data_IF_494122726516
#
_entry.id   IF_494122726516
#
_cell.length_a   1.000
_cell.length_b   1.000
_cell.length_c   1.000
_cell.angle_alpha   90.00
_cell.angle_beta   90.00
_cell.angle_gamma   90.00
#
_symmetry.space_group_name_H-M   'P 1'
#
loop_
_entity.id
_entity.type
_entity.pdbx_description
1 polymer ?
#
# COMPACT_ATOMS: atom_id res chain seq x y z
N UNK A 1 23.77 16.00 -30.64
CA UNK A 1 24.23 14.70 -30.34
C UNK A 1 23.47 14.10 -29.16
N UNK A 2 22.49 13.55 -29.38
CA UNK A 2 21.07 12.91 -28.91
C UNK A 2 20.64 11.87 -29.77
N UNK A 3 21.63 11.29 -30.55
CA UNK A 3 20.60 10.05 -31.72
C UNK A 3 20.02 9.04 -30.43
N UNK A 4 20.63 9.07 -29.31
CA UNK A 4 19.61 7.48 -28.74
C UNK A 4 18.66 7.85 -27.70
N UNK A 5 18.01 8.89 -27.44
CA UNK A 5 16.99 8.91 -26.92
C UNK A 5 16.03 8.37 -27.67
N UNK A 6 15.93 9.11 -28.77
CA UNK A 6 14.73 8.37 -30.03
C UNK A 6 14.58 6.96 -30.27
N UNK A 7 15.68 6.22 -29.41
CA UNK A 7 15.61 4.95 -30.20
C UNK A 7 14.28 4.08 -30.28
N UNK A 8 13.82 3.90 -31.50
CA UNK A 8 12.79 3.85 -31.97
C UNK A 8 12.54 1.65 -31.75
N UNK A 9 11.63 1.21 -31.33
CA UNK A 9 11.31 -0.44 -31.71
C UNK A 9 12.60 -0.73 -32.68
N UNK A 10 13.09 -0.24 -34.16
CA UNK A 10 13.90 -0.97 -35.03
C UNK A 10 15.42 -0.75 -34.42
N UNK A 11 15.69 0.15 -33.75
CA UNK A 11 17.33 0.72 -33.50
C UNK A 11 17.38 -0.19 -32.05
N UNK A 12 16.19 -0.36 -31.83
CA UNK A 12 16.67 -1.50 -30.62
C UNK A 12 16.75 -2.98 -30.92
N UNK A 13 15.87 -3.12 -32.14
CA UNK A 13 16.22 -4.64 -33.01
C UNK A 13 17.86 -4.74 -33.74
N UNK A 14 17.77 -3.65 -33.99
CA UNK A 14 19.25 -3.64 -34.57
C UNK A 14 20.72 -3.50 -33.36
N UNK A 15 20.27 -3.23 -32.95
CA UNK A 15 21.50 -3.39 -31.39
C UNK A 15 21.21 -4.83 -30.76
N UNK A 16 20.21 -5.32 -30.89
CA UNK A 16 20.01 -6.62 -30.15
C UNK A 16 20.49 -7.35 -31.13
N UNK A 17 20.41 -7.31 -32.36
CA UNK A 17 20.36 -8.56 -33.58
C UNK A 17 22.86 -8.09 -33.46
N UNK A 18 23.32 -7.80 -33.10
CA UNK A 18 24.48 -6.94 -33.33
C UNK A 18 24.66 -7.95 -31.99
N UNK A 19 24.42 -7.46 -31.10
CA UNK A 19 25.06 -8.06 -30.07
C UNK A 19 24.85 -9.74 -29.81
N UNK A 20 23.35 -10.37 -30.91
CA UNK A 20 23.13 -11.69 -30.70
C UNK A 20 24.03 -11.87 -31.48
N UNK A 21 24.57 -11.81 -32.60
CA UNK A 21 25.61 -12.11 -33.49
C UNK A 21 27.24 -12.25 -33.08
N UNK A 22 27.50 -11.78 -31.90
CA UNK A 22 28.69 -11.11 -31.20
C UNK A 22 28.61 -12.44 -30.31
N UNK A 23 27.71 -12.64 -29.61
CA UNK A 23 27.19 -13.52 -28.47
C UNK A 23 26.85 -14.71 -28.73
N UNK A 24 25.93 -14.68 -29.78
CA UNK A 24 25.31 -16.17 -30.10
C UNK A 24 24.02 -15.77 -29.28
N UNK A 25 22.51 -16.14 -30.39
CA UNK A 25 21.64 -15.97 -29.78
C UNK A 25 21.20 -17.12 -28.61
N UNK A 26 22.28 -18.04 -28.95
CA UNK A 26 21.63 -18.96 -27.58
C UNK A 26 21.93 -18.41 -26.23
N UNK A 27 23.45 -17.41 -26.02
CA UNK A 27 23.71 -17.14 -24.70
C UNK A 27 23.32 -15.90 -23.75
N UNK A 28 22.36 -14.93 -24.60
CA UNK A 28 21.52 -14.12 -24.11
C UNK A 28 20.24 -15.23 -22.98
N UNK A 29 19.59 -15.98 -23.80
CA UNK A 29 18.53 -16.54 -22.52
C UNK A 29 19.48 -17.26 -21.78
N UNK A 30 20.15 -17.57 -21.88
CA UNK A 30 21.44 -18.61 -20.81
C UNK A 30 21.83 -17.21 -19.69
N UNK A 31 22.33 -16.51 -20.30
CA UNK A 31 22.76 -14.78 -19.19
C UNK A 31 21.34 -14.80 -17.99
N UNK A 32 20.32 -14.53 -18.96
CA UNK A 32 19.25 -14.10 -18.93
C UNK A 32 18.41 -15.32 -17.79
N UNK A 33 18.32 -16.82 -18.23
CA UNK A 33 18.13 -17.46 -16.86
C UNK A 33 19.27 -17.50 -15.74
N UNK A 34 20.42 -17.65 -16.02
CA UNK A 34 21.23 -17.33 -14.80
C UNK A 34 21.09 -16.29 -13.73
N UNK A 35 20.91 -15.31 -14.26
CA UNK A 35 20.86 -13.66 -13.43
C UNK A 35 19.37 -13.60 -12.52
N UNK A 36 18.44 -14.33 -13.78
CA UNK A 36 17.18 -14.71 -13.22
C UNK A 36 17.53 -15.61 -12.10
N UNK A 37 17.83 -16.57 -11.73
CA UNK A 37 17.90 -17.63 -10.82
C UNK A 37 18.42 -16.81 -9.38
N UNK A 38 19.51 -16.13 -9.86
CA UNK A 38 19.61 -15.05 -8.74
C UNK A 38 19.55 -14.18 -8.24
N UNK A 39 18.29 -13.26 -9.14
CA UNK A 39 17.42 -12.56 -8.63
C UNK A 39 16.14 -12.91 -7.83
N UNK A 40 15.83 -14.56 -7.97
CA UNK A 40 15.09 -15.05 -7.67
C UNK A 40 15.36 -15.86 -6.14
N UNK A 41 16.20 -15.99 -6.09
CA UNK A 41 17.12 -16.27 -4.42
C UNK A 41 17.16 -14.67 -3.74
N UNK A 42 17.25 -13.72 -4.56
CA UNK A 42 17.48 -12.93 -4.39
C UNK A 42 16.47 -11.87 -3.12
N UNK A 43 15.06 -12.07 -4.00
CA UNK A 43 13.51 -11.90 -3.37
C UNK A 43 13.47 -12.91 -2.72
N UNK A 44 14.12 -14.15 -2.74
CA UNK A 44 13.73 -14.81 -1.58
C UNK A 44 14.27 -15.33 -0.08
N UNK A 45 15.69 -14.67 -0.25
CA UNK A 45 16.15 -14.37 0.71
C UNK A 45 15.61 -12.68 1.30
N UNK A 46 15.33 -12.18 0.70
CA UNK A 46 14.69 -10.33 1.37
C UNK A 46 12.98 -10.99 1.97
N UNK A 47 12.29 -11.90 1.41
CA UNK A 47 10.92 -12.09 1.40
C UNK A 47 11.42 -12.93 2.83
N UNK A 48 12.14 -13.65 3.33
CA UNK A 48 12.43 -14.23 4.84
C UNK A 48 13.04 -13.19 6.01
N UNK A 49 13.91 -12.54 5.29
CA UNK A 49 14.36 -10.80 6.33
C UNK A 49 13.42 -10.48 6.03
N UNK A 50 12.69 -10.12 5.76
CA UNK A 50 11.06 -9.47 5.81
C UNK A 50 10.04 -9.66 6.69
N UNK A 51 9.87 -10.88 6.80
CA UNK A 51 8.77 -11.96 7.69
C UNK A 51 9.48 -11.58 8.79
N UNK A 52 11.21 -11.93 8.94
CA UNK A 52 11.84 -12.32 10.55
C UNK A 52 11.73 -10.29 11.07
N UNK A 53 11.77 -9.23 10.28
CA UNK A 53 11.83 -7.86 10.96
C UNK A 53 9.92 -8.03 10.84
N UNK A 54 9.17 -8.40 10.42
CA UNK A 54 7.81 -7.87 10.79
C UNK A 54 7.37 -8.40 11.84
N UNK A 55 7.77 -9.91 12.54
CA UNK A 55 7.12 -10.69 13.51
C UNK A 55 8.20 -9.91 14.59
N UNK A 56 9.60 -9.26 14.32
CA UNK A 56 10.26 -8.80 15.53
C UNK A 56 10.14 -7.43 15.99
N UNK A 57 9.49 -6.72 14.76
CA UNK A 57 8.81 -5.14 15.15
C UNK A 57 7.48 -5.56 15.65
N UNK A 58 5.95 -6.59 15.34
CA UNK A 58 5.27 -6.81 15.98
C UNK A 58 5.32 -7.08 17.76
N UNK A 59 6.78 -8.24 18.01
CA UNK A 59 6.46 -8.51 19.38
C UNK A 59 7.08 -7.00 20.07
N UNK A 60 7.80 -6.22 19.52
CA UNK A 60 8.51 -5.30 20.47
C UNK A 60 7.18 -4.20 20.32
N UNK A 61 6.09 -4.42 19.53
CA UNK A 61 5.19 -3.60 19.62
C UNK A 61 4.28 -4.16 20.52
N UNK A 62 4.52 -5.07 20.73
CA UNK A 62 3.05 -5.65 22.00
C UNK A 62 3.94 -5.78 23.45
N UNK A 63 5.16 -6.23 23.45
CA UNK A 63 5.85 -5.67 24.78
C UNK A 63 5.47 -4.18 25.09
N UNK A 64 5.67 -3.40 24.37
CA UNK A 64 6.01 -2.12 24.41
C UNK A 64 4.69 -1.45 25.35
N UNK A 65 3.69 -1.86 24.59
CA UNK A 65 2.32 -2.06 24.84
C UNK A 65 1.94 -2.50 25.93
N UNK A 66 2.46 -3.84 26.46
CA UNK A 66 2.13 -4.39 28.12
C UNK A 66 2.74 -3.46 28.88
N UNK A 67 3.96 -2.99 28.67
CA UNK A 67 4.65 -2.27 30.04
C UNK A 67 4.23 -1.21 29.96
N UNK A 68 3.27 -0.03 29.05
CA UNK A 68 2.41 0.67 29.21
C UNK A 68 1.34 0.54 30.06
N UNK A 69 0.55 -0.37 29.93
CA UNK A 69 -0.34 -0.71 31.06
C UNK A 69 -0.20 -1.27 31.91
N UNK A 70 0.63 -1.85 32.29
CA UNK A 70 1.27 -2.17 33.79
C UNK A 70 1.45 -1.14 34.42
N UNK A 71 1.92 0.03 34.06
CA UNK A 71 2.62 1.20 34.13
C UNK A 71 0.91 2.28 34.87
N UNK A 72 0.16 1.77 33.68
CA UNK A 72 -1.36 2.87 33.99
C UNK A 72 -1.82 2.00 35.18
N UNK A 73 -2.10 0.82 35.68
CA UNK A 73 -2.65 0.00 36.60
C UNK A 73 -1.97 0.00 37.95
N UNK A 74 -0.79 0.37 37.81
CA UNK A 74 -0.07 1.01 38.86
C UNK A 74 -0.18 2.22 39.49
N UNK A 75 -0.76 3.07 38.36
CA UNK A 75 -1.44 4.11 39.46
C UNK A 75 -2.42 4.57 39.67
N UNK A 76 -3.33 3.00 39.79
CA UNK A 76 -4.36 2.96 39.98
C UNK A 76 -5.53 2.14 40.99
N UNK A 77 -4.63 1.84 42.58
CA UNK A 77 -4.67 1.50 43.31
C UNK A 77 -4.73 2.76 44.05
N UNK A 78 -4.51 4.01 43.75
CA UNK A 78 -5.19 4.95 45.07
C UNK A 78 -6.36 6.11 44.78
N UNK A 79 -7.55 5.34 44.38
CA UNK A 79 -9.04 6.30 44.84
C UNK A 79 -10.15 5.42 44.34
N UNK A 80 -10.62 4.60 45.70
CA UNK A 80 -11.54 4.20 46.01
C UNK A 80 -12.03 5.11 47.61
N UNK A 81 -12.56 5.97 47.41
CA UNK A 81 -13.78 6.27 48.34
C UNK A 81 -14.69 7.57 47.37
N UNK A 82 -15.63 7.48 47.22
CA UNK A 82 -16.97 8.39 48.00
C UNK A 82 -17.99 8.08 46.57
N UNK A 83 -19.19 7.53 46.04
CA UNK A 83 -20.56 7.94 46.68
C UNK A 83 -20.66 9.01 45.75
N UNK A 84 -21.86 9.68 44.88
CA UNK A 84 -22.89 8.77 44.65
C UNK A 84 -24.06 9.57 44.36
N UNK A 85 -25.29 9.14 43.33
CA UNK A 85 -26.29 9.71 42.75
C UNK A 85 -26.19 11.11 42.27
N UNK A 86 -26.49 11.13 41.11
CA UNK A 86 -28.07 11.67 40.43
C UNK A 86 -28.38 11.63 39.26
N UNK A 87 -29.66 10.94 38.79
CA UNK A 87 -30.33 11.03 37.62
C UNK A 87 -30.64 12.16 37.38
N UNK A 88 -31.16 12.94 36.00
CA UNK A 88 -32.06 12.82 34.74
C UNK A 88 -32.36 14.40 34.83
N UNK A 89 -32.43 15.03 33.88
CA UNK A 89 -33.27 15.40 32.58
C UNK A 89 -33.21 16.08 32.02
N UNK A 90 -33.93 16.11 30.57
CA UNK A 90 -34.05 17.74 29.79
C UNK A 90 -33.39 17.00 28.66
N UNK A 91 -33.27 16.62 27.03
CA UNK A 91 -34.42 17.01 26.45
C UNK A 91 -34.40 17.86 25.53
N UNK A 92 -34.59 17.87 24.25
CA UNK A 92 -34.87 18.60 23.05
C UNK A 92 -33.49 19.41 22.47
N UNK A 93 -32.78 18.82 21.18
CA UNK A 93 -33.74 18.77 19.61
C UNK A 93 -32.63 19.32 19.02
N UNK A 94 -31.88 19.18 18.17
CA UNK A 94 -32.39 18.68 16.33
C UNK A 94 -31.35 18.67 15.55
N UNK A 95 -31.74 18.45 14.31
CA UNK A 95 -32.39 17.76 13.55
C UNK A 95 -31.63 16.99 12.62
N UNK A 96 -32.15 15.70 11.96
CA UNK A 96 -31.33 15.03 11.18
C UNK A 96 -31.32 15.56 9.88
N UNK A 97 -30.15 15.35 9.46
CA UNK A 97 -29.73 16.00 7.19
C UNK A 97 -29.97 15.21 6.68
N UNK A 98 -31.32 15.87 5.58
CA UNK A 98 -31.09 14.98 4.46
C UNK A 98 -32.46 15.77 3.68
N UNK A 99 -32.58 16.29 2.02
CA UNK A 99 -32.00 16.33 1.03
C UNK A 99 -31.61 17.49 0.64
N UNK A 100 -30.99 17.88 -0.37
CA UNK A 100 -31.16 19.40 -1.27
C UNK A 100 -30.12 19.24 -2.43
N UNK A 101 -30.42 19.59 -3.49
CA UNK A 101 -30.24 19.14 -4.62
C UNK A 101 -29.33 20.43 -5.70
N UNK A 102 -28.36 19.19 -6.34
CA UNK A 102 -27.54 20.22 -7.35
C UNK A 102 -28.23 20.10 -8.79
N UNK A 103 -28.61 21.32 -8.74
CA UNK A 103 -29.18 21.43 -10.33
C UNK A 103 -28.28 21.58 -11.91
N UNK A 104 -28.84 20.32 -12.30
CA UNK A 104 -28.99 20.44 -13.93
C UNK A 104 -27.74 21.27 -14.58
N UNK A 105 -27.02 21.23 -15.38
CA UNK A 105 -26.59 21.54 -16.48
C UNK A 105 -26.89 20.20 -18.32
N UNK A 106 -27.69 20.96 -19.11
CA UNK A 106 -28.25 20.45 -20.17
C UNK A 106 -26.99 19.76 -21.02
N UNK A 107 -27.49 18.69 -22.02
CA UNK A 107 -27.61 18.18 -23.01
C UNK A 107 -27.33 17.22 -23.32
N UNK A 108 -27.96 16.55 -24.23
CA UNK A 108 -28.77 16.97 -25.44
C UNK A 108 -29.36 15.95 -26.54
N UNK A 109 -30.09 15.90 -27.29
CA UNK A 109 -30.23 14.99 -28.37
C UNK A 109 -31.63 14.01 -27.98
N UNK A 110 -32.83 14.36 -28.44
CA UNK A 110 -34.01 14.27 -29.26
C UNK A 110 -33.87 13.10 -30.30
N UNK A 111 -34.16 11.81 -30.08
CA UNK A 111 -34.47 11.18 -31.30
C UNK A 111 -36.11 10.43 -30.83
N UNK A 112 -36.87 10.94 -31.85
CA UNK A 112 -38.32 11.06 -32.04
C UNK A 112 -38.11 9.56 -32.88
N UNK A 113 -39.36 8.84 -32.03
CA UNK A 113 -40.32 7.88 -32.84
C UNK A 113 -39.71 7.09 -34.16
N UNK A 114 -41.06 5.81 -33.91
CA UNK A 114 -40.97 4.63 -34.52
C UNK A 114 -41.05 3.59 -33.86
#
# INVERSE_FOLDING_TARGET
MLLFLDIGTGELILILLVVFVVMGPKKLPEVARTMGKTINELKRASAGFKNEINKEVQRLDRETRFNDFLQQKATQDESVTKEGETVSTKTSSKPIENPDPEPEQETGRVERKG
#
